data_IF_777119305439
#
_entry.id   IF_777119305439
#
_cell.length_a   1.000
_cell.length_b   1.000
_cell.length_c   1.000
_cell.angle_alpha   90.00
_cell.angle_beta   90.00
_cell.angle_gamma   90.00
#
_symmetry.space_group_name_H-M   'P 1'
#
loop_
_entity.id
_entity.type
_entity.pdbx_description
1 polymer ?
#
# COMPACT_ATOMS: atom_id res chain seq x y z
N UNK A 1 7.47 -4.28 -32.29
CA UNK A 1 6.63 -4.55 -31.42
C UNK A 1 5.31 -3.86 -31.76
N UNK A 2 4.33 -4.90 -31.91
CA UNK A 2 3.30 -4.62 -32.56
C UNK A 2 2.05 -4.54 -31.14
N UNK A 3 1.47 -3.36 -31.55
CA UNK A 3 0.35 -2.43 -30.39
C UNK A 3 -0.83 -3.43 -30.39
N UNK A 4 -0.88 -4.40 -29.39
CA UNK A 4 -2.04 -4.89 -28.79
C UNK A 4 -1.86 -4.86 -27.50
N UNK A 5 -2.90 -4.02 -26.83
CA UNK A 5 -2.95 -3.88 -25.74
C UNK A 5 -4.74 -3.34 -25.16
N UNK A 6 -5.37 -2.33 -26.32
CA UNK A 6 -6.26 -1.35 -25.42
C UNK A 6 -7.59 -2.25 -26.13
N UNK A 7 -7.95 -2.17 -27.05
CA UNK A 7 -9.13 -3.16 -27.36
C UNK A 7 -9.69 -4.30 -27.13
N UNK A 8 -8.77 -5.23 -26.76
CA UNK A 8 -8.81 -6.69 -26.25
C UNK A 8 -9.11 -6.87 -24.63
N UNK A 9 -8.16 -5.36 -23.98
CA UNK A 9 -8.93 -5.46 -22.70
C UNK A 9 -10.42 -5.04 -22.38
N UNK A 10 -10.61 -3.81 -22.98
CA UNK A 10 -11.95 -3.49 -22.93
C UNK A 10 -12.65 -4.52 -23.43
N UNK A 11 -12.49 -5.45 -24.24
CA UNK A 11 -13.22 -6.52 -24.66
C UNK A 11 -13.46 -7.82 -23.24
N UNK A 12 -12.28 -7.88 -22.82
CA UNK A 12 -12.60 -8.51 -21.56
C UNK A 12 -12.92 -8.46 -20.94
N UNK A 13 -12.92 -6.68 -20.28
CA UNK A 13 -13.63 -6.58 -19.43
C UNK A 13 -15.49 -6.56 -19.41
N UNK A 14 -15.73 -6.21 -20.68
CA UNK A 14 -17.30 -5.93 -21.29
C UNK A 14 -17.81 -7.75 -21.13
N UNK A 15 -16.84 -8.87 -21.15
CA UNK A 15 -17.08 -10.21 -21.43
C UNK A 15 -17.42 -10.54 -19.82
N UNK A 16 -16.82 -9.63 -18.72
CA UNK A 16 -16.60 -10.01 -17.21
C UNK A 16 -17.72 -9.53 -16.70
N UNK A 17 -18.46 -8.13 -17.28
CA UNK A 17 -19.78 -7.84 -16.82
C UNK A 17 -20.38 -8.60 -17.11
N UNK A 18 -20.90 -8.69 -18.40
CA UNK A 18 -21.66 -9.68 -18.95
C UNK A 18 -21.94 -11.07 -18.30
N UNK A 19 -21.09 -11.48 -17.93
CA UNK A 19 -20.70 -12.75 -17.11
C UNK A 19 -21.01 -12.69 -15.45
N UNK A 20 -21.17 -11.78 -14.89
CA UNK A 20 -21.09 -11.66 -13.54
C UNK A 20 -22.40 -11.00 -13.69
N UNK A 21 -23.13 -10.21 -14.73
CA UNK A 21 -24.90 -9.69 -14.76
C UNK A 21 -25.44 -11.72 -14.76
N UNK A 22 -24.55 -12.24 -15.69
CA UNK A 22 -25.90 -13.39 -16.27
C UNK A 22 -25.29 -14.45 -14.61
N UNK A 23 -24.58 -14.65 -14.16
CA UNK A 23 -24.35 -15.30 -13.06
C UNK A 23 -25.25 -15.24 -11.92
N UNK A 24 -25.41 -13.69 -11.67
CA UNK A 24 -26.71 -12.64 -10.80
C UNK A 24 -27.72 -13.00 -11.06
N UNK A 25 -28.09 -13.29 -12.61
CA UNK A 25 -29.65 -13.55 -12.29
C UNK A 25 -29.71 -15.16 -12.25
N UNK A 26 -28.66 -15.81 -12.54
CA UNK A 26 -28.93 -17.59 -12.79
C UNK A 26 -28.58 -18.70 -11.88
N UNK A 27 -27.70 -17.68 -11.01
CA UNK A 27 -27.60 -18.24 -9.59
C UNK A 27 -28.19 -18.00 -8.37
N UNK A 28 -29.53 -18.62 -7.84
CA UNK A 28 -30.10 -18.01 -7.03
C UNK A 28 -29.24 -18.24 -5.47
N UNK A 29 -29.40 -16.89 -4.44
CA UNK A 29 -29.00 -16.41 -3.32
C UNK A 29 -27.44 -15.49 -3.10
N UNK A 30 -27.21 -15.76 -4.70
CA UNK A 30 -25.63 -15.21 -5.19
C UNK A 30 -25.93 -13.92 -5.09
N UNK A 31 -27.09 -13.21 -5.25
CA UNK A 31 -27.54 -11.41 -5.05
C UNK A 31 -27.12 -11.16 -3.76
N UNK A 32 -28.01 -11.86 -2.95
CA UNK A 32 -27.99 -12.24 -1.34
C UNK A 32 -26.85 -12.15 -0.84
N UNK A 33 -26.08 -13.24 -1.38
CA UNK A 33 -24.52 -13.65 -0.84
C UNK A 33 -23.87 -12.35 -1.00
N UNK A 34 -23.39 -11.74 -2.05
CA UNK A 34 -22.68 -10.45 -2.47
C UNK A 34 -23.47 -9.36 -1.74
N UNK A 35 -24.72 -8.71 -1.36
CA UNK A 35 -24.78 -8.27 -0.59
C UNK A 35 -24.46 -8.62 0.83
N UNK A 36 -24.84 -9.15 1.58
CA UNK A 36 -24.43 -9.93 2.80
C UNK A 36 -22.89 -9.75 3.06
N UNK A 37 -21.94 -10.61 2.06
CA UNK A 37 -20.63 -9.87 2.17
C UNK A 37 -20.14 -8.61 1.88
N UNK A 38 -20.64 -7.79 1.33
CA UNK A 38 -20.71 -6.05 0.76
C UNK A 38 -20.67 -5.55 2.23
N UNK A 39 -21.93 -5.89 3.24
CA UNK A 39 -22.85 -5.25 4.25
C UNK A 39 -21.53 -5.99 5.30
N UNK A 40 -21.00 -7.04 5.78
CA UNK A 40 -20.01 -7.43 6.69
C UNK A 40 -18.72 -6.73 6.87
N UNK A 41 -18.21 -6.43 5.15
CA UNK A 41 -17.00 -5.43 4.97
C UNK A 41 -17.09 -4.08 5.77
N UNK A 42 -17.92 -3.46 5.35
CA UNK A 42 -18.54 -2.25 5.75
C UNK A 42 -18.30 -1.86 7.43
N UNK A 43 -19.36 -3.32 8.03
CA UNK A 43 -19.20 -3.18 8.91
C UNK A 43 -17.88 -3.57 9.98
N UNK A 44 -17.19 -4.54 9.28
CA UNK A 44 -15.43 -4.27 9.87
C UNK A 44 -14.95 -3.19 9.64
N UNK A 45 -14.62 -2.36 8.13
CA UNK A 45 -13.87 -1.03 8.02
C UNK A 45 -14.96 0.07 9.44
N UNK A 46 -15.95 0.36 9.53
CA UNK A 46 -17.16 0.95 10.42
C UNK A 46 -16.30 0.38 12.48
N UNK A 47 -15.88 -0.74 12.15
CA UNK A 47 -15.49 -0.76 13.94
C UNK A 47 -14.23 -0.84 13.66
N UNK A 48 -13.54 -1.11 12.86
CA UNK A 48 -12.03 -0.72 12.75
C UNK A 48 -11.71 0.77 13.03
N UNK A 49 -12.92 1.80 12.30
CA UNK A 49 -12.01 3.04 12.83
C UNK A 49 -13.20 3.43 13.68
N UNK A 50 -14.01 3.10 14.04
CA UNK A 50 -14.54 3.26 16.16
C UNK A 50 -13.24 3.00 16.65
N UNK A 51 -12.65 2.21 16.37
CA UNK A 51 -11.50 1.20 17.30
C UNK A 51 -10.56 1.97 17.56
N UNK A 52 -10.14 2.18 16.17
CA UNK A 52 -9.03 2.71 15.38
C UNK A 52 -9.06 4.17 14.56
N UNK A 53 -9.50 5.44 15.13
CA UNK A 53 -9.59 6.50 14.35
C UNK A 53 -8.40 6.70 13.80
N UNK A 54 -8.73 7.39 12.44
CA UNK A 54 -7.12 7.70 11.25
C UNK A 54 -6.84 9.02 12.41
N UNK A 55 -5.77 8.88 12.21
CA UNK A 55 -4.65 10.27 13.11
C UNK A 55 -4.94 11.55 12.25
N UNK A 56 -5.58 12.39 13.47
CA UNK A 56 -5.71 13.54 12.94
C UNK A 56 -4.55 14.45 12.46
N UNK A 57 -5.16 15.57 11.30
CA UNK A 57 -3.59 16.97 10.86
C UNK A 57 -2.83 16.80 12.01
N UNK A 58 -3.31 17.22 13.22
CA UNK A 58 -3.14 17.16 13.90
C UNK A 58 -1.95 16.69 15.05
N UNK A 59 -2.26 15.24 14.97
CA UNK A 59 -2.18 14.23 15.65
C UNK A 59 -0.39 13.96 15.03
N UNK A 60 -0.20 14.11 13.48
CA UNK A 60 0.56 14.05 12.48
C UNK A 60 1.35 15.43 12.77
N UNK A 61 1.00 16.46 12.73
CA UNK A 61 2.05 17.90 12.80
C UNK A 61 2.15 17.53 14.47
N UNK A 62 1.89 17.13 15.61
CA UNK A 62 2.25 16.42 16.77
C UNK A 62 3.40 15.72 16.70
N UNK A 63 3.27 14.50 15.93
CA UNK A 63 4.55 13.45 15.51
C UNK A 63 5.41 14.18 14.55
N UNK A 64 5.16 14.76 13.76
CA UNK A 64 6.48 15.55 13.31
C UNK A 64 7.13 16.45 13.85
N UNK A 65 6.76 17.33 14.67
CA UNK A 65 7.45 18.04 15.60
C UNK A 65 7.95 17.56 16.55
N UNK A 66 7.60 16.47 17.10
CA UNK A 66 8.29 15.26 18.00
C UNK A 66 8.96 15.11 17.60
N UNK A 67 9.48 14.54 16.38
CA UNK A 67 10.54 14.14 15.43
C UNK A 67 11.42 14.75 15.31
N UNK A 68 11.14 16.19 14.73
CA UNK A 68 12.10 16.81 14.79
C UNK A 68 12.51 18.09 16.02
N UNK A 69 11.83 17.55 17.23
CA UNK A 69 12.85 17.58 18.18
C UNK A 69 13.87 16.88 18.35
N UNK A 70 14.28 15.98 17.87
CA UNK A 70 15.01 14.70 18.54
C UNK A 70 16.30 15.33 17.92
N UNK A 71 17.94 14.35 18.52
CA UNK A 71 18.98 15.11 17.81
C UNK A 71 18.75 14.09 16.54
N UNK A 72 19.28 14.38 15.33
CA UNK A 72 19.99 13.78 14.19
C UNK A 72 19.79 12.42 14.11
N UNK A 73 20.88 11.60 15.04
CA UNK A 73 21.14 10.55 15.15
C UNK A 73 19.91 9.97 15.17
N UNK A 74 18.85 10.34 15.75
CA UNK A 74 17.83 9.20 16.90
C UNK A 74 16.51 9.98 16.07
N UNK A 75 16.90 10.76 15.20
CA UNK A 75 15.53 11.66 13.61
C UNK A 75 15.69 10.13 13.07
N UNK A 76 16.87 10.39 12.44
CA UNK A 76 17.22 9.15 11.41
C UNK A 76 16.77 7.71 12.10
N UNK A 77 16.73 7.20 12.92
CA UNK A 77 16.27 6.21 13.79
C UNK A 77 14.57 5.74 13.50
N UNK A 78 14.31 7.19 14.33
CA UNK A 78 12.61 6.94 14.29
C UNK A 78 11.71 7.30 12.73
N UNK A 79 12.42 7.92 11.83
CA UNK A 79 11.58 7.76 10.52
C UNK A 79 12.79 6.70 9.98
N UNK A 80 13.42 5.49 9.89
CA UNK A 80 13.74 4.65 9.58
C UNK A 80 12.55 3.38 10.40
N UNK A 81 12.63 3.44 11.26
CA UNK A 81 11.17 2.21 12.02
C UNK A 81 9.99 3.17 11.44
N UNK A 82 9.69 4.01 11.61
CA UNK A 82 8.36 4.73 10.38
C UNK A 82 8.06 4.05 9.24
N UNK A 83 9.21 4.27 8.49
CA UNK A 83 9.21 3.98 6.82
C UNK A 83 9.26 2.13 6.83
N UNK A 84 9.69 1.62 7.63
CA UNK A 84 9.88 0.31 7.50
C UNK A 84 9.57 -0.64 8.54
N UNK A 85 9.05 -0.41 9.74
CA UNK A 85 7.92 -1.24 10.71
C UNK A 85 7.64 -2.13 10.00
N UNK A 86 6.28 -1.34 8.98
CA UNK A 86 5.58 -2.10 8.28
C UNK A 86 6.03 -3.16 7.52
N UNK A 87 7.61 -3.13 7.33
CA UNK A 87 8.43 -3.89 6.22
C UNK A 87 9.05 -4.81 7.52
N UNK A 88 8.95 -5.01 8.41
CA UNK A 88 10.17 -5.76 8.96
C UNK A 88 9.61 -6.78 9.90
N UNK A 89 8.25 -6.79 10.09
CA UNK A 89 7.31 -7.99 10.10
C UNK A 89 7.32 -9.25 8.67
N UNK A 90 7.72 -8.77 7.55
CA UNK A 90 8.23 -9.91 6.84
C UNK A 90 10.06 -9.72 6.49
N UNK A 91 10.81 -9.50 6.94
CA UNK A 91 11.92 -9.64 7.36
C UNK A 91 12.24 -11.24 7.65
N UNK A 92 13.07 -11.73 6.69
CA UNK A 92 13.54 -13.34 6.96
C UNK A 92 13.99 -13.01 8.48
N UNK A 93 13.56 -14.35 9.58
CA UNK A 93 14.19 -14.52 10.68
C UNK A 93 16.08 -14.24 10.58
N UNK A 94 16.33 -14.62 10.17
CA UNK A 94 17.83 -14.33 10.07
C UNK A 94 18.45 -12.65 9.86
N UNK A 95 17.80 -11.89 9.45
CA UNK A 95 17.28 -10.24 9.47
C UNK A 95 17.09 -10.00 10.59
N UNK A 96 16.59 -10.39 11.77
CA UNK A 96 15.85 -9.96 12.74
C UNK A 96 17.14 -10.35 13.78
N UNK A 97 17.71 -10.55 13.60
CA UNK A 97 19.42 -10.42 14.68
C UNK A 97 20.18 -9.54 14.43
N UNK A 98 20.23 -9.21 13.14
CA UNK A 98 21.18 -8.24 12.35
C UNK A 98 20.70 -6.90 11.89
N UNK A 99 19.54 -6.86 12.42
CA UNK A 99 18.12 -6.02 11.63
C UNK A 99 18.54 -4.22 11.28
N UNK A 100 19.65 -3.57 11.94
CA UNK A 100 19.84 -2.22 11.67
C UNK A 100 20.80 -2.77 10.68
N UNK A 101 21.77 -3.71 10.60
CA UNK A 101 22.82 -3.56 9.55
C UNK A 101 22.63 -4.40 8.14
N UNK A 102 21.52 -5.67 8.00
CA UNK A 102 20.40 -5.44 7.38
C UNK A 102 19.58 -4.40 6.20
N UNK A 103 18.92 -3.59 7.27
CA UNK A 103 18.79 -2.51 6.75
C UNK A 103 19.80 -1.46 6.34
N UNK A 104 20.71 -1.27 6.67
CA UNK A 104 21.56 -0.30 6.61
C UNK A 104 22.36 -0.66 5.41
N UNK A 105 22.89 -2.00 4.75
CA UNK A 105 22.86 -2.68 3.74
C UNK A 105 21.94 -2.30 2.70
N UNK A 106 20.56 -2.68 2.73
CA UNK A 106 20.23 -2.50 1.97
C UNK A 106 19.49 -1.32 1.18
N UNK A 107 19.73 0.28 2.48
CA UNK A 107 19.93 1.30 2.36
C UNK A 107 20.92 1.74 1.55
N UNK A 108 21.79 1.01 1.67
CA UNK A 108 23.06 1.40 0.67
C UNK A 108 22.62 1.20 -0.58
N UNK A 109 22.61 0.07 -0.80
CA UNK A 109 22.19 -0.48 -1.96
C UNK A 109 21.38 0.16 -3.10
N UNK A 110 20.28 0.28 -2.37
CA UNK A 110 19.20 1.05 -2.69
C UNK A 110 19.81 2.86 -3.56
N UNK A 111 20.30 3.29 -2.29
CA UNK A 111 21.12 4.69 -2.72
C UNK A 111 21.94 4.62 -3.78
N UNK A 112 22.59 3.78 -4.05
CA UNK A 112 23.46 3.49 -4.95
C UNK A 112 22.77 3.28 -6.51
N UNK A 113 22.13 2.32 -6.39
CA UNK A 113 20.98 2.39 -7.70
C UNK A 113 20.13 3.64 -8.00
N UNK A 114 19.71 4.41 -7.24
CA UNK A 114 19.41 5.35 -7.06
C UNK A 114 20.06 7.21 -6.73
N UNK A 115 21.38 6.75 -7.13
CA UNK A 115 21.86 7.97 -6.71
C UNK A 115 21.36 9.62 -6.49
N UNK A 116 20.36 10.00 -7.28
CA UNK A 116 19.29 11.10 -6.91
C UNK A 116 18.64 11.00 -6.14
N UNK A 117 18.76 11.67 -4.86
CA UNK A 117 17.43 11.83 -3.81
C UNK A 117 15.94 11.84 -4.95
N UNK A 118 14.80 11.21 -4.85
CA UNK A 118 13.75 11.31 -5.65
C UNK A 118 13.08 12.24 -5.15
N UNK A 119 13.34 13.35 -6.38
CA UNK A 119 12.71 14.19 -6.57
C UNK A 119 11.08 14.00 -5.84
N UNK A 120 9.98 14.97 -5.12
CA UNK A 120 8.80 14.65 -4.77
C UNK A 120 8.20 14.44 -6.60
N UNK A 121 8.07 14.80 -7.50
CA UNK A 121 7.44 14.73 -9.00
C UNK A 121 8.33 13.07 -9.21
N UNK A 122 9.45 12.72 -9.03
CA UNK A 122 9.84 11.17 -9.04
C UNK A 122 9.08 10.36 -8.51
N UNK A 123 9.31 10.94 -7.43
CA UNK A 123 8.09 10.07 -5.89
C UNK A 123 6.54 10.18 -6.02
N UNK A 124 6.05 10.75 -6.92
CA UNK A 124 4.72 11.14 -7.24
C UNK A 124 4.38 10.10 -8.96
N UNK A 125 5.71 10.27 -10.12
CA UNK A 125 5.63 9.31 -10.93
C UNK A 125 5.72 8.31 -10.87
N UNK A 126 6.29 7.39 -9.68
CA UNK A 126 6.95 5.99 -9.54
C UNK A 126 5.82 5.18 -8.50
N UNK A 127 5.11 6.22 -7.88
CA UNK A 127 3.44 5.74 -6.82
C UNK A 127 2.46 6.05 -8.13
N UNK A 128 2.17 6.59 -8.81
CA UNK A 128 1.33 6.30 -10.05
C UNK A 128 1.72 5.24 -10.79
N UNK A 129 2.69 4.85 -11.01
CA UNK A 129 2.74 3.67 -11.71
C UNK A 129 2.87 2.48 -10.93
N UNK A 130 3.07 2.57 -9.78
CA UNK A 130 2.88 1.46 -8.97
C UNK A 130 1.66 0.62 -8.62
N UNK A 131 0.44 2.04 -8.53
CA UNK A 131 -0.99 2.04 -8.50
C UNK A 131 -1.44 1.48 -9.52
N UNK A 132 -1.05 1.72 -10.67
CA UNK A 132 -0.88 1.54 -12.19
C UNK A 132 -0.89 0.15 -12.32
N UNK A 133 0.54 -0.71 -12.02
CA UNK A 133 0.56 -2.11 -12.10
C UNK A 133 0.01 -2.66 -10.92
N UNK A 134 0.08 -2.43 -9.53
CA UNK A 134 -0.20 -3.15 -8.77
C UNK A 134 -1.73 -3.18 -7.98
N UNK A 135 -2.39 -1.86 -7.92
CA UNK A 135 -3.95 -1.34 -7.77
C UNK A 135 -5.08 -1.87 -8.69
N UNK A 136 -4.75 -3.27 -8.99
CA UNK A 136 -6.42 -4.14 -8.99
C UNK A 136 -7.26 -3.99 -8.04
#
# INVERSE_FOLDING_TARGET
MPKQSHSARHEQEARGEALEAYLLEHVPDLREYKAAQHRAFIQIEQDALARHPDATPDDTAAAEAAEAALPSRKRTEVQLRRSFAPLASHLPSEAKRSRKRFMQRHQRAWNRANPSPLTWELERALTADFMKTYAL
#
